data_IF_131819405634
#
_entry.id   IF_131819405634
#
_cell.length_a   1.000
_cell.length_b   1.000
_cell.length_c   1.000
_cell.angle_alpha   90.00
_cell.angle_beta   90.00
_cell.angle_gamma   90.00
#
_symmetry.space_group_name_H-M   'P 1'
#
loop_
_entity.id
_entity.type
_entity.pdbx_description
1 polymer ?
#
# COMPACT_ATOMS: atom_id res chain seq x y z
N UNK A 1 57.47 -0.40 -13.17
CA UNK A 1 56.40 -1.63 -13.26
C UNK A 1 55.71 -0.91 -12.00
N UNK A 2 54.90 -0.31 -12.57
CA UNK A 2 53.44 -0.19 -11.66
C UNK A 2 52.80 -1.56 -11.32
N UNK A 3 52.41 -2.18 -9.98
CA UNK A 3 51.87 -3.09 -9.42
C UNK A 3 50.85 -3.07 -9.59
N UNK A 4 49.82 -3.98 -10.46
CA UNK A 4 49.06 -4.25 -11.13
C UNK A 4 47.54 -3.91 -9.85
N UNK A 5 47.77 -3.97 -8.59
CA UNK A 5 47.12 -3.70 -7.88
C UNK A 5 46.71 -2.37 -7.63
N UNK A 6 47.52 -1.23 -8.13
CA UNK A 6 47.81 0.35 -8.14
C UNK A 6 46.54 0.60 -9.23
N UNK A 7 46.54 -0.39 -10.26
CA UNK A 7 45.82 -0.11 -11.41
C UNK A 7 44.31 -0.39 -11.49
N UNK A 8 44.14 -1.67 -10.61
CA UNK A 8 42.70 -1.87 -10.29
C UNK A 8 42.09 -0.71 -8.98
N UNK A 9 42.73 -0.13 -8.45
CA UNK A 9 42.15 0.44 -7.36
C UNK A 9 42.17 2.15 -7.99
N UNK A 10 43.02 2.44 -8.62
CA UNK A 10 42.49 3.66 -9.38
C UNK A 10 41.73 3.65 -10.62
N UNK A 11 41.47 2.45 -11.29
CA UNK A 11 40.35 2.00 -12.18
C UNK A 11 38.55 2.20 -11.31
N UNK A 12 38.96 1.55 -10.06
CA UNK A 12 38.12 1.43 -9.37
C UNK A 12 37.23 2.98 -8.98
N UNK A 13 38.18 3.96 -8.14
CA UNK A 13 38.19 4.61 -7.78
C UNK A 13 37.69 6.18 -9.46
N UNK A 14 37.98 5.85 -10.42
CA UNK A 14 37.30 6.45 -11.65
C UNK A 14 36.41 6.33 -11.67
N UNK A 15 35.53 5.22 -11.55
CA UNK A 15 34.15 4.19 -12.43
C UNK A 15 33.13 5.24 -11.14
N UNK A 16 33.84 4.80 -10.15
CA UNK A 16 33.01 5.22 -8.59
C UNK A 16 32.59 7.11 -8.80
N UNK A 17 33.73 7.67 -8.77
CA UNK A 17 33.20 9.36 -9.10
C UNK A 17 32.85 9.22 -10.29
N UNK A 18 32.81 8.86 -11.34
CA UNK A 18 32.27 8.86 -12.30
C UNK A 18 30.35 8.41 -12.26
N UNK A 19 30.40 7.59 -11.45
CA UNK A 19 28.64 7.14 -10.92
C UNK A 19 28.26 8.09 -10.33
N UNK A 20 28.53 8.57 -9.60
CA UNK A 20 29.05 9.88 -8.27
C UNK A 20 28.17 10.89 -9.24
N UNK A 21 29.37 11.54 -9.67
CA UNK A 21 29.36 12.79 -10.54
C UNK A 21 28.08 12.50 -11.54
N UNK A 22 27.90 11.41 -12.13
CA UNK A 22 26.51 11.18 -13.14
C UNK A 22 25.10 11.40 -12.49
N UNK A 23 25.06 10.54 -11.29
CA UNK A 23 24.21 10.59 -10.16
C UNK A 23 23.83 11.90 -9.72
N UNK A 24 24.98 12.61 -9.83
CA UNK A 24 24.58 14.05 -8.92
C UNK A 24 23.86 15.01 -10.71
N UNK A 25 23.84 15.00 -11.35
CA UNK A 25 23.90 15.38 -12.48
C UNK A 25 22.78 15.31 -13.30
N UNK A 26 22.41 13.81 -12.85
CA UNK A 26 20.79 13.95 -12.72
C UNK A 26 19.54 14.25 -12.04
N UNK A 27 20.55 14.20 -10.86
CA UNK A 27 19.49 14.84 -9.39
C UNK A 27 18.46 15.89 -9.72
N UNK A 28 19.15 17.19 -10.77
CA UNK A 28 18.27 18.09 -11.08
C UNK A 28 17.05 17.95 -12.15
N UNK A 29 16.92 16.76 -12.93
CA UNK A 29 15.79 15.93 -13.43
C UNK A 29 14.53 16.35 -12.71
N UNK A 30 13.58 16.36 -12.79
CA UNK A 30 11.95 16.67 -12.96
C UNK A 30 11.48 15.38 -13.88
N UNK A 31 10.18 15.26 -12.91
CA UNK A 31 9.00 14.53 -14.11
C UNK A 31 8.62 15.72 -14.71
N UNK A 32 8.41 15.60 -16.08
CA UNK A 32 8.00 16.58 -17.25
C UNK A 32 6.20 16.82 -17.19
N UNK A 33 5.64 15.78 -16.47
CA UNK A 33 4.05 15.51 -16.34
C UNK A 33 3.62 14.90 -14.94
N UNK A 34 2.34 15.60 -14.68
CA UNK A 34 1.86 14.95 -13.66
C UNK A 34 0.88 13.81 -14.06
N UNK A 35 1.55 12.32 -12.78
CA UNK A 35 1.18 11.44 -13.36
C UNK A 35 0.50 10.25 -12.19
N UNK A 36 -0.48 9.39 -12.56
CA UNK A 36 -0.87 8.41 -11.18
C UNK A 36 0.17 6.93 -11.46
N UNK A 37 0.56 6.50 -10.62
CA UNK A 37 1.65 5.37 -10.20
C UNK A 37 0.98 4.27 -9.17
N UNK A 38 1.14 3.14 -9.78
CA UNK A 38 0.50 1.86 -8.23
C UNK A 38 2.03 1.55 -8.07
N UNK A 39 1.77 1.17 -6.50
CA UNK A 39 2.86 0.57 -6.28
C UNK A 39 2.09 -0.89 -5.48
N UNK A 40 2.35 -2.18 -5.87
CA UNK A 40 1.89 -3.25 -5.29
C UNK A 40 2.38 -3.64 -4.23
N UNK A 41 1.61 -4.82 -3.33
CA UNK A 41 2.58 -5.37 -1.99
C UNK A 41 3.48 -6.52 -2.58
N UNK A 42 4.67 -6.20 -1.79
CA UNK A 42 5.75 -7.14 -2.52
C UNK A 42 6.67 -6.35 -3.61
N UNK A 43 6.66 -5.03 -4.34
CA UNK A 43 7.06 -4.41 -5.03
C UNK A 43 8.45 -3.45 -4.29
N UNK A 44 9.29 -3.53 -5.42
CA UNK A 44 10.58 -2.93 -4.89
C UNK A 44 10.88 -1.90 -5.71
N UNK A 45 12.01 -1.56 -4.82
CA UNK A 45 12.63 -0.06 -5.82
C UNK A 45 13.20 -0.29 -7.08
N UNK A 46 13.98 -1.34 -7.22
CA UNK A 46 14.52 -2.19 -8.88
C UNK A 46 13.33 -2.61 -10.02
N UNK A 47 12.26 -2.88 -9.48
CA UNK A 47 10.72 -2.85 -9.76
C UNK A 47 10.46 -1.56 -10.53
N UNK A 48 10.24 -1.18 -9.26
CA UNK A 48 9.27 0.07 -9.35
C UNK A 48 10.10 1.09 -10.70
N UNK A 49 11.29 1.61 -10.32
CA UNK A 49 12.30 2.24 -10.91
C UNK A 49 12.35 1.61 -12.65
N UNK A 50 12.20 0.15 -13.00
CA UNK A 50 12.17 -0.23 -13.93
C UNK A 50 10.48 0.03 -14.72
N UNK A 51 9.87 -0.03 -13.92
CA UNK A 51 8.09 0.16 -14.37
C UNK A 51 8.08 1.55 -15.01
N UNK A 52 8.96 2.90 -14.20
CA UNK A 52 8.60 4.36 -14.46
C UNK A 52 9.37 4.25 -15.41
N UNK A 53 10.64 3.56 -15.48
CA UNK A 53 11.24 3.81 -16.93
C UNK A 53 10.83 3.61 -18.22
N UNK A 54 10.25 2.04 -18.37
CA UNK A 54 9.52 1.61 -19.31
C UNK A 54 8.24 2.81 -20.20
N UNK A 55 8.04 3.24 -18.81
CA UNK A 55 6.51 4.20 -19.55
C UNK A 55 6.94 5.59 -19.33
N UNK A 56 8.43 5.72 -19.95
CA UNK A 56 8.75 7.21 -19.36
C UNK A 56 8.68 8.22 -18.72
N UNK A 57 7.73 7.93 -17.36
CA UNK A 57 8.02 8.68 -16.24
C UNK A 57 9.03 8.89 -15.21
N UNK A 58 9.89 8.58 -15.74
CA UNK A 58 11.08 8.34 -14.72
C UNK A 58 12.05 9.43 -15.19
N UNK A 59 12.69 10.56 -14.82
CA UNK A 59 13.37 11.59 -15.29
C UNK A 59 14.82 11.35 -15.39
N UNK A 60 14.99 9.88 -14.81
CA UNK A 60 16.27 9.96 -14.59
C UNK A 60 16.61 7.41 -14.97
N UNK A 61 17.73 7.62 -15.07
CA UNK A 61 17.77 5.86 -15.51
C UNK A 61 17.68 5.29 -14.34
N UNK A 62 17.05 4.10 -14.39
CA UNK A 62 16.57 3.50 -13.33
C UNK A 62 17.91 3.12 -12.22
N UNK A 63 19.09 2.68 -12.80
CA UNK A 63 20.00 2.33 -12.01
C UNK A 63 20.53 3.88 -10.71
N UNK A 64 20.20 4.82 -11.52
CA UNK A 64 20.72 6.38 -10.88
C UNK A 64 19.39 6.07 -9.87
N UNK A 65 18.13 5.66 -9.86
CA UNK A 65 16.88 5.69 -9.08
C UNK A 65 17.44 5.04 -7.80
N UNK A 66 18.18 3.56 -8.07
CA UNK A 66 18.06 2.33 -7.16
C UNK A 66 19.35 2.87 -6.62
N UNK A 67 20.91 3.83 -6.76
CA UNK A 67 21.21 4.37 -5.80
C UNK A 67 21.15 5.27 -5.07
N UNK A 68 20.74 6.30 -5.66
CA UNK A 68 20.10 7.37 -4.60
C UNK A 68 19.27 6.65 -3.72
N UNK A 69 18.29 5.69 -4.06
CA UNK A 69 17.24 4.66 -2.89
C UNK A 69 18.28 4.41 -1.76
N UNK A 70 19.69 3.57 -1.76
CA UNK A 70 20.40 3.05 -1.17
C UNK A 70 21.41 3.64 -0.75
N UNK A 71 21.74 4.63 -1.20
CA UNK A 71 22.77 6.10 -0.76
C UNK A 71 21.99 7.40 -0.06
N UNK A 72 20.92 7.08 0.21
CA UNK A 72 19.90 7.86 1.41
C UNK A 72 19.13 7.34 1.97
N UNK A 73 19.52 5.84 1.96
CA UNK A 73 19.12 4.82 3.34
C UNK A 73 17.33 5.08 2.69
N UNK A 74 16.90 4.93 1.76
CA UNK A 74 15.33 5.24 1.43
C UNK A 74 14.92 3.93 0.17
N UNK A 75 15.72 2.97 0.13
CA UNK A 75 15.47 1.86 -0.58
C UNK A 75 14.80 0.57 -0.13
N UNK A 76 14.70 0.62 1.50
CA UNK A 76 14.08 -0.72 1.75
C UNK A 76 12.68 -0.36 2.51
N UNK A 77 12.14 0.87 2.27
CA UNK A 77 10.63 0.79 2.56
C UNK A 77 9.37 1.85 1.90
N UNK A 78 9.61 1.25 0.67
CA UNK A 78 8.59 1.73 -0.42
C UNK A 78 7.20 1.20 0.58
N UNK A 79 5.63 1.69 -0.13
CA UNK A 79 4.56 1.36 0.35
C UNK A 79 3.90 1.02 -0.61
N UNK A 80 2.95 0.07 -0.65
CA UNK A 80 2.21 -0.43 -1.57
C UNK A 80 0.87 0.67 -1.55
N UNK A 81 0.48 1.06 -2.53
CA UNK A 81 -0.84 2.16 -2.87
C UNK A 81 -0.47 3.00 -4.46
N UNK A 82 -1.74 3.68 -4.38
CA UNK A 82 -1.35 4.44 -5.20
C UNK A 82 -1.33 5.94 -4.96
N UNK A 83 -0.17 6.25 -5.90
CA UNK A 83 0.62 7.53 -5.73
C UNK A 83 0.45 8.85 -6.69
N UNK A 84 -0.12 10.02 -6.13
CA UNK A 84 -0.09 11.11 -7.04
C UNK A 84 1.03 11.34 -7.72
N UNK A 85 1.76 11.96 -8.38
CA UNK A 85 3.00 12.36 -8.81
C UNK A 85 2.69 13.24 -9.42
N UNK A 86 3.51 14.09 -9.07
CA UNK A 86 3.20 15.90 -9.66
C UNK A 86 4.54 16.31 -10.91
N UNK A 87 4.06 17.12 -11.38
CA UNK A 87 4.70 17.87 -12.44
C UNK A 87 5.85 18.69 -11.65
N UNK A 88 7.25 18.38 -12.30
CA UNK A 88 8.64 18.95 -11.57
C UNK A 88 9.20 18.03 -10.23
N UNK A 89 8.67 17.46 -10.05
CA UNK A 89 8.80 16.52 -8.82
C UNK A 89 10.08 16.06 -9.34
N UNK A 90 11.44 16.13 -7.95
CA UNK A 90 12.55 15.39 -8.55
C UNK A 90 12.75 14.13 -8.06
N UNK A 91 13.74 13.44 -8.67
CA UNK A 91 14.04 12.05 -8.37
C UNK A 91 14.13 11.64 -6.70
N UNK A 92 14.11 12.55 -5.65
CA UNK A 92 14.37 12.52 -4.54
C UNK A 92 13.09 12.35 -3.77
N UNK A 93 11.96 13.45 -4.42
CA UNK A 93 10.51 13.77 -3.86
C UNK A 93 10.07 12.51 -4.21
N UNK A 94 10.15 11.83 -5.30
CA UNK A 94 9.31 10.35 -5.57
C UNK A 94 10.18 9.58 -4.91
N UNK A 95 10.89 9.34 -4.32
CA UNK A 95 11.58 8.45 -3.63
C UNK A 95 11.15 8.76 -1.88
N UNK A 96 10.83 10.04 -1.92
CA UNK A 96 10.44 10.07 -0.48
C UNK A 96 8.97 10.02 -0.79
N UNK A 97 8.17 10.34 -1.59
CA UNK A 97 6.61 9.93 -2.12
C UNK A 97 6.49 8.54 -1.60
N UNK A 98 7.23 7.80 -2.00
CA UNK A 98 7.13 6.48 -2.38
C UNK A 98 6.97 5.33 -0.98
N UNK A 99 6.98 6.33 -0.31
CA UNK A 99 7.75 6.05 1.12
C UNK A 99 6.62 6.75 2.04
N UNK A 100 6.00 7.66 2.17
CA UNK A 100 5.28 8.56 2.58
C UNK A 100 3.48 8.48 2.77
N UNK A 101 3.06 8.49 4.13
CA UNK A 101 1.65 7.64 3.36
C UNK A 101 0.63 8.78 2.57
N UNK A 102 1.46 9.38 1.90
CA UNK A 102 0.32 10.00 0.97
C UNK A 102 0.03 9.52 -0.11
N UNK A 103 -0.38 8.56 -0.01
CA UNK A 103 -1.01 7.61 -1.08
C UNK A 103 -2.82 7.83 -1.20
N UNK A 104 -3.32 7.77 -2.25
CA UNK A 104 -5.08 8.30 -3.22
C UNK A 104 -5.67 7.00 -1.52
N UNK A 105 -6.20 7.58 -1.04
CA UNK A 105 -7.12 6.84 -0.19
C UNK A 105 -8.54 6.79 -0.89
N UNK A 106 -9.70 5.73 -0.47
CA UNK A 106 -10.23 5.44 -1.27
C UNK A 106 -11.15 5.08 -0.11
N UNK A 107 -12.85 6.13 0.22
CA UNK A 107 -13.83 5.52 1.11
C UNK A 107 -15.00 4.49 0.36
N UNK A 108 -15.19 4.03 1.03
CA UNK A 108 -16.56 3.17 1.00
C UNK A 108 -17.46 3.09 1.91
N UNK A 109 -18.93 3.62 2.41
CA UNK A 109 -19.76 3.58 3.35
C UNK A 109 -20.55 2.25 2.92
N UNK A 110 -20.33 1.57 4.21
CA UNK A 110 -21.90 0.26 4.60
C UNK A 110 -22.93 0.90 5.40
N UNK A 111 -23.94 1.59 4.71
CA UNK A 111 -25.37 1.57 5.42
C UNK A 111 -25.46 0.60 6.68
N UNK A 112 -26.61 1.58 7.59
CA UNK A 112 -27.38 0.39 8.45
C UNK A 112 -28.33 -0.96 7.60
N UNK A 113 -28.02 -1.63 8.21
CA UNK A 113 -29.31 -2.58 7.53
C UNK A 113 -28.54 -2.84 6.29
N UNK A 114 -27.87 -3.32 5.92
CA UNK A 114 -27.60 -4.00 5.00
C UNK A 114 -27.09 -5.27 5.74
N UNK A 115 -27.74 -6.56 4.35
CA UNK A 115 -27.22 -7.75 4.86
C UNK A 115 -25.46 -8.30 4.17
N UNK A 116 -25.07 -9.70 4.07
CA UNK A 116 -23.84 -9.82 3.52
C UNK A 116 -23.94 -9.91 2.29
N UNK A 117 -25.13 -10.01 1.52
CA UNK A 117 -25.24 -9.69 0.12
C UNK A 117 -24.85 -8.65 -0.41
N UNK A 118 -25.66 -7.84 0.23
CA UNK A 118 -25.02 -6.22 0.02
C UNK A 118 -23.93 -5.57 0.24
N UNK A 119 -23.02 -5.97 1.09
CA UNK A 119 -21.83 -5.88 1.64
C UNK A 119 -21.03 -6.49 0.29
N UNK A 120 -21.01 -7.98 0.12
CA UNK A 120 -20.52 -8.54 -0.96
C UNK A 120 -20.34 -7.63 -2.29
N UNK A 121 -21.73 -7.10 -2.55
CA UNK A 121 -22.02 -6.46 -3.82
C UNK A 121 -21.24 -5.00 -3.66
N UNK A 122 -20.96 -4.58 -2.64
CA UNK A 122 -20.72 -2.91 -2.95
C UNK A 122 -18.90 -3.72 -2.74
N UNK A 123 -18.55 -4.54 -2.20
CA UNK A 123 -16.67 -4.76 -2.25
C UNK A 123 -17.11 -5.49 -3.82
N UNK A 124 -17.47 -5.89 -4.40
CA UNK A 124 -17.12 -6.64 -5.53
C UNK A 124 -17.07 -5.29 -6.77
N UNK A 125 -17.58 -3.86 -6.60
CA UNK A 125 -17.82 -2.70 -7.53
C UNK A 125 -16.99 -1.76 -6.39
N UNK A 126 -16.06 -2.08 -5.42
CA UNK A 126 -14.92 -1.04 -5.10
C UNK A 126 -13.70 -1.24 -6.47
N UNK A 127 -13.37 0.48 -6.36
CA UNK A 127 -11.99 0.20 -7.41
C UNK A 127 -10.95 0.27 -6.65
N UNK A 128 -10.17 -0.46 -7.69
CA UNK A 128 -8.71 -0.43 -7.06
C UNK A 128 -8.60 -1.52 -5.76
N UNK A 129 -9.48 -2.33 -5.49
CA UNK A 129 -9.83 -3.50 -4.09
C UNK A 129 -9.41 -4.44 -4.67
N UNK A 130 -8.86 -5.55 -4.24
CA UNK A 130 -8.44 -6.90 -4.46
C UNK A 130 -9.67 -7.34 -4.25
N UNK A 131 -10.14 -8.60 -5.02
CA UNK A 131 -11.34 -9.22 -4.86
C UNK A 131 -10.87 -10.64 -4.91
N UNK A 132 -10.85 -11.01 -3.13
CA UNK A 132 -10.54 -12.37 -2.13
C UNK A 132 -11.44 -12.88 -2.43
N UNK A 133 -12.63 -12.06 -1.59
CA UNK A 133 -13.75 -13.06 -1.12
C UNK A 133 -14.53 -13.33 -2.43
N UNK A 134 -14.63 -13.40 -3.54
CA UNK A 134 -15.80 -13.26 -4.62
C UNK A 134 -16.40 -15.02 -4.92
N UNK A 135 -15.35 -15.87 -4.56
CA UNK A 135 -15.08 -17.05 -4.68
C UNK A 135 -15.50 -17.99 -3.24
N UNK A 136 -15.85 -16.96 -2.57
CA UNK A 136 -15.78 -17.94 -1.34
C UNK A 136 -17.10 -18.35 -1.46
N UNK A 137 -17.42 -18.87 -0.40
CA UNK A 137 -18.71 -19.52 0.42
C UNK A 137 -18.76 -18.83 1.65
N UNK A 138 -19.62 -19.00 2.19
CA UNK A 138 -20.17 -18.52 3.44
C UNK A 138 -19.77 -19.34 4.91
N UNK A 139 -18.83 -20.27 4.09
CA UNK A 139 -18.24 -21.40 5.37
C UNK A 139 -17.31 -21.00 5.24
N UNK A 140 -16.50 -20.59 4.19
CA UNK A 140 -15.09 -20.36 3.63
C UNK A 140 -14.52 -19.01 4.84
N UNK A 141 -15.64 -17.92 4.36
CA UNK A 141 -15.42 -16.47 5.01
C UNK A 141 -15.70 -16.83 6.27
N UNK A 142 -16.41 -17.41 6.89
CA UNK A 142 -16.69 -17.98 8.77
C UNK A 142 -15.19 -18.16 9.14
N UNK A 143 -14.58 -19.33 8.54
CA UNK A 143 -13.22 -19.57 8.88
C UNK A 143 -12.30 -18.81 9.01
N UNK A 144 -12.04 -17.56 7.71
CA UNK A 144 -11.12 -16.44 7.66
C UNK A 144 -11.31 -15.48 8.44
N UNK A 145 -12.23 -15.29 9.19
CA UNK A 145 -12.68 -14.28 9.72
C UNK A 145 -13.02 -14.88 11.91
N UNK A 146 -13.04 -16.17 11.71
CA UNK A 146 -12.82 -17.26 12.72
C UNK A 146 -14.51 -16.95 13.72
N UNK A 147 -15.64 -16.56 12.64
CA UNK A 147 -17.09 -16.38 12.61
C UNK A 147 -17.59 -17.97 13.18
N UNK A 148 -18.29 -18.84 13.97
CA UNK A 148 -19.37 -19.78 14.32
C UNK A 148 -20.26 -19.88 13.50
N UNK A 149 -21.07 -18.45 14.19
CA UNK A 149 -22.16 -18.48 13.65
C UNK A 149 -22.84 -17.89 12.29
N UNK A 150 -24.20 -17.34 12.40
CA UNK A 150 -24.38 -16.69 11.16
C UNK A 150 -22.97 -15.07 11.04
N UNK A 151 -23.23 -15.21 9.64
CA UNK A 151 -22.10 -14.01 9.47
C UNK A 151 -22.92 -12.42 9.31
N UNK A 152 -24.42 -13.09 9.40
CA UNK A 152 -25.33 -11.66 9.44
C UNK A 152 -25.29 -10.96 10.97
N UNK A 153 -25.21 -9.46 10.91
CA UNK A 153 -24.71 -8.28 11.97
C UNK A 153 -23.31 -8.54 12.48
N UNK A 154 -22.43 -9.21 11.84
CA UNK A 154 -21.36 -9.14 12.31
C UNK A 154 -20.30 -8.17 11.83
N UNK A 155 -20.85 -7.35 11.40
CA UNK A 155 -20.05 -6.02 10.61
C UNK A 155 -20.57 -4.70 10.80
N UNK A 156 -19.79 -4.38 11.39
CA UNK A 156 -20.24 -2.61 11.69
C UNK A 156 -20.10 -2.01 10.74
N UNK A 157 -21.56 -1.19 10.30
CA UNK A 157 -21.99 -0.12 9.84
C UNK A 157 -21.45 0.75 9.57
N UNK A 158 -20.09 1.48 8.60
CA UNK A 158 -19.65 2.88 8.37
C UNK A 158 -18.88 3.02 7.71
N UNK A 159 -18.28 3.86 7.44
CA UNK A 159 -17.31 4.35 6.06
C UNK A 159 -15.50 3.88 6.37
N UNK A 160 -15.56 2.89 5.50
CA UNK A 160 -14.37 2.35 5.81
C UNK A 160 -13.08 3.11 4.88
N UNK A 161 -12.02 3.36 5.28
CA UNK A 161 -11.04 3.69 4.07
C UNK A 161 -10.12 2.38 3.30
N UNK A 162 -9.70 2.64 1.99
CA UNK A 162 -9.26 1.84 1.81
C UNK A 162 -8.05 2.50 0.80
N UNK A 163 -6.80 1.57 0.09
CA UNK A 163 -5.95 2.15 -0.31
C UNK A 163 -5.93 1.30 -1.82
N UNK A 164 -5.37 0.85 -3.19
CA UNK A 164 -5.02 0.67 -4.02
C UNK A 164 -4.04 -0.75 -3.52
N UNK A 165 -4.38 -2.04 -3.44
CA UNK A 165 -3.74 -3.24 -3.06
C UNK A 165 -4.44 -3.55 -1.39
N UNK A 166 -5.61 -3.17 -1.20
CA UNK A 166 -5.66 -3.50 0.06
C UNK A 166 -7.21 -4.38 -0.60
N UNK A 167 -6.97 -5.39 0.06
CA UNK A 167 -8.53 -6.74 -0.17
C UNK A 167 -10.03 -6.18 0.64
N UNK A 168 -10.84 -6.85 -0.40
CA UNK A 168 -12.25 -6.90 0.38
C UNK A 168 -12.35 -7.69 1.81
N UNK A 169 -11.11 -8.89 2.00
CA UNK A 169 -11.41 -9.21 3.25
C UNK A 169 -11.26 -9.00 4.45
N UNK A 170 -9.73 -7.54 3.93
CA UNK A 170 -9.50 -7.04 5.44
C UNK A 170 -10.24 -5.80 5.56
N UNK A 171 -11.40 -5.32 4.60
CA UNK A 171 -12.11 -4.34 4.89
C UNK A 171 -13.07 -5.12 6.11
N UNK A 172 -13.63 -6.58 5.14
CA UNK A 172 -14.64 -7.14 5.96
C UNK A 172 -13.79 -7.25 7.54
N UNK A 173 -12.72 -7.85 7.63
CA UNK A 173 -12.09 -8.39 9.23
C UNK A 173 -11.83 -6.66 9.91
N UNK A 174 -11.83 -5.19 9.07
CA UNK A 174 -11.86 -3.98 9.47
C UNK A 174 -13.06 -4.14 10.15
N UNK A 175 -14.13 -4.31 9.46
CA UNK A 175 -15.88 -4.05 10.43
C UNK A 175 -16.19 -5.17 10.80
N UNK A 176 -15.15 -5.89 11.27
CA UNK A 176 -15.72 -7.37 12.07
C UNK A 176 -15.03 -7.20 13.23
N UNK A 177 -14.04 -6.64 13.45
CA UNK A 177 -13.24 -5.98 14.68
C UNK A 177 -13.79 -4.98 14.88
N UNK A 178 -14.45 -3.81 14.29
CA UNK A 178 -15.21 -2.88 14.66
C UNK A 178 -16.57 -3.37 15.40
N UNK A 179 -17.13 -4.29 14.84
CA UNK A 179 -18.28 -4.49 15.42
C UNK A 179 -17.99 -5.13 17.06
N UNK A 180 -16.73 -6.05 16.90
CA UNK A 180 -16.88 -6.59 18.27
C UNK A 180 -16.40 -5.36 19.55
N UNK A 181 -15.88 -4.96 19.24
CA UNK A 181 -15.14 -3.65 19.74
C UNK A 181 -16.12 -2.75 20.37
N UNK A 182 -17.19 -2.48 19.71
CA UNK A 182 -18.71 -1.53 19.84
C UNK A 182 -19.21 -2.64 21.07
N UNK A 183 -19.78 -3.99 20.60
CA UNK A 183 -20.11 -4.86 21.19
C UNK A 183 -19.73 -4.67 22.55
N UNK A 184 -18.54 -5.03 22.97
CA UNK A 184 -18.09 -5.32 24.31
C UNK A 184 -18.10 -4.01 24.93
N UNK A 185 -17.75 -2.71 24.18
CA UNK A 185 -18.31 -1.57 25.28
C UNK A 185 -19.69 -0.99 25.53
N UNK A 186 -20.29 -2.05 24.61
CA UNK A 186 -21.80 -1.39 24.80
C UNK A 186 -22.07 -2.80 26.11
N UNK A 187 -21.69 -3.32 26.27
CA UNK A 187 -21.63 -4.43 27.27
C UNK A 187 -21.72 -4.60 28.42
N UNK A 188 -20.18 -3.71 28.56
CA UNK A 188 -19.24 -3.19 29.81
C UNK A 188 -20.49 -2.34 30.68
N UNK A 189 -21.18 -1.43 29.64
CA UNK A 189 -21.90 -0.63 30.47
C UNK A 189 -23.43 -0.93 30.40
N UNK A 190 -23.82 -1.92 29.90
CA UNK A 190 -25.41 -1.99 29.88
C UNK A 190 -26.19 -2.26 31.56
N UNK A 191 -27.34 -1.98 31.44
CA UNK A 191 -28.18 -1.79 32.75
C UNK A 191 -28.12 -3.57 33.24
N UNK A 192 -27.58 -4.08 34.21
CA UNK A 192 -27.60 -4.87 34.81
C UNK A 192 -29.15 -5.41 35.15
N UNK A 193 -30.19 -4.69 34.97
CA UNK A 193 -31.17 -5.33 35.05
C UNK A 193 -31.66 -6.64 33.65
N UNK A 194 -31.61 -5.30 32.99
CA UNK A 194 -31.19 -6.26 31.51
C UNK A 194 -31.19 -7.87 31.38
N UNK A 195 -31.61 -8.84 31.51
CA UNK A 195 -31.26 -10.67 31.63
C UNK A 195 -30.62 -10.86 30.02
N UNK A 196 -29.80 -10.70 29.98
CA UNK A 196 -28.75 -11.24 28.67
C UNK A 196 -27.66 -12.00 28.88
N UNK A 197 -27.55 -13.69 28.59
CA UNK A 197 -26.97 -14.04 29.01
C UNK A 197 -25.30 -13.92 27.92
N UNK A 198 -25.26 -13.45 27.32
CA UNK A 198 -24.25 -13.10 26.31
C UNK A 198 -24.50 -11.70 25.37
N UNK A 199 -23.29 -11.38 24.82
CA UNK A 199 -23.33 -9.91 24.09
C UNK A 199 -23.86 -10.14 22.81
N UNK A 200 -23.88 -11.30 22.12
CA UNK A 200 -24.08 -11.65 20.67
C UNK A 200 -25.71 -12.72 20.88
#
# INVERSE_FOLDING_TARGET
>A
MLRPRFLVVASSTIVVSFVVCFSVLELNNSVDRGFVFNIYPGDNIPLVSKRLYDRGDLPVLPFTFQFLGVLTRQAGDIKAGQYQVREGMKTLDLLRLFRSDYVVKYRMTFPEGWNLRDWRRALGRAPFLEQTIVDLDDMQLKEMLGISDSLEGWFFPDTYQYVSGDSDLDLLKRAHRRMKSVIASEWAVRDPSIDLDNPF
#
